data_IF_808551316456
#
_entry.id   IF_808551316456
#
_cell.length_a   1.000
_cell.length_b   1.000
_cell.length_c   1.000
_cell.angle_alpha   90.00
_cell.angle_beta   90.00
_cell.angle_gamma   90.00
#
_symmetry.space_group_name_H-M   'P 1'
#
loop_
_entity.id
_entity.type
_entity.pdbx_description
1 polymer ?
#
# COMPACT_ATOMS: atom_id res chain seq x y z
N UNK A 1 21.88 5.02 -3.01
CA UNK A 1 21.06 4.81 -3.60
C UNK A 1 19.78 5.22 -2.37
N UNK A 2 19.25 6.02 -1.77
CA UNK A 2 18.23 6.44 -0.99
C UNK A 2 16.94 5.74 -1.47
N UNK A 3 16.47 4.51 -1.33
CA UNK A 3 15.08 4.07 -1.40
C UNK A 3 14.67 4.82 -0.90
N UNK A 4 13.93 5.73 -1.18
CA UNK A 4 13.06 6.74 -1.17
C UNK A 4 11.55 5.90 -0.57
N UNK A 5 10.93 6.12 0.02
CA UNK A 5 9.67 5.36 0.68
C UNK A 5 8.54 5.68 -0.25
N UNK A 6 8.31 4.79 -1.48
CA UNK A 6 7.38 5.06 -2.56
C UNK A 6 6.17 5.39 -1.65
N UNK A 7 5.46 6.08 -1.22
CA UNK A 7 3.96 6.09 -1.13
C UNK A 7 3.20 5.75 -2.33
N UNK A 8 2.13 4.57 -2.43
CA UNK A 8 1.73 4.48 -3.23
C UNK A 8 0.46 4.37 -2.92
N UNK A 9 -0.79 4.26 -4.15
CA UNK A 9 -2.07 4.18 -3.51
C UNK A 9 -2.89 2.63 -3.32
N UNK A 10 -3.41 2.45 -2.77
CA UNK A 10 -4.56 1.48 -2.30
C UNK A 10 -4.72 0.57 -3.50
N UNK A 11 -5.05 1.34 -4.38
CA UNK A 11 -5.83 0.68 -5.58
C UNK A 11 -4.50 0.12 -6.45
N UNK A 12 -3.26 0.71 -6.35
CA UNK A 12 -1.87 -0.11 -6.94
C UNK A 12 -1.36 -0.75 -6.27
N UNK A 13 -1.59 -0.99 -4.53
CA UNK A 13 -1.32 -2.32 -4.08
C UNK A 13 -2.30 -3.48 -4.68
N UNK A 14 -3.38 -2.97 -4.84
CA UNK A 14 -4.65 -4.11 -5.20
C UNK A 14 -4.11 -4.38 -5.81
N UNK A 15 -3.94 -3.78 -7.23
CA UNK A 15 -3.40 -4.22 -8.22
C UNK A 15 -2.21 -5.29 -8.62
N UNK A 16 -0.97 -4.58 -7.78
CA UNK A 16 0.73 -5.08 -7.54
C UNK A 16 -0.26 -6.85 -6.61
N UNK A 17 -1.00 -6.49 -6.02
CA UNK A 17 -1.21 -7.97 -5.10
C UNK A 17 -2.24 -9.26 -5.60
N UNK A 18 -2.70 -8.61 -6.73
CA UNK A 18 -4.23 -8.86 -7.37
C UNK A 18 -5.15 -9.36 -6.46
N UNK A 19 -5.56 -8.41 -5.62
CA UNK A 19 -6.61 -8.78 -4.67
C UNK A 19 -7.48 -7.10 -4.56
N UNK A 20 -8.89 -7.51 -4.42
CA UNK A 20 -9.32 -6.40 -3.75
C UNK A 20 -9.20 -4.67 -3.02
N UNK A 21 -9.28 -4.06 -3.54
CA UNK A 21 -9.01 -2.28 -2.42
C UNK A 21 -9.40 -2.66 -1.35
N UNK A 22 -10.72 -3.31 -0.66
CA UNK A 22 -10.90 -3.24 0.37
C UNK A 22 -9.86 -4.41 1.11
N UNK A 23 -9.44 -5.29 0.51
CA UNK A 23 -8.70 -6.54 1.15
C UNK A 23 -7.21 -5.35 1.42
N UNK A 24 -6.77 -4.76 0.21
CA UNK A 24 -5.26 -3.93 0.35
C UNK A 24 -5.76 -3.15 1.60
N UNK A 25 -6.55 -2.69 1.94
CA UNK A 25 -7.56 -1.79 3.05
C UNK A 25 -7.02 -2.35 4.25
N UNK A 26 -7.35 -3.35 4.08
CA UNK A 26 -7.57 -3.81 5.36
C UNK A 26 -6.21 -4.55 5.91
N UNK A 27 -5.27 -5.72 4.76
CA UNK A 27 -3.93 -5.35 4.78
C UNK A 27 -2.89 -4.81 5.07
N UNK A 28 -3.36 -2.83 4.80
CA UNK A 28 -2.52 -2.04 5.41
C UNK A 28 -3.12 -1.76 6.72
N UNK A 29 -3.77 -1.93 6.77
CA UNK A 29 -4.62 -1.69 8.68
C UNK A 29 -3.91 -2.79 9.43
N UNK A 30 -3.94 -3.81 9.06
CA UNK A 30 -3.20 -5.01 9.63
C UNK A 30 -2.08 -5.13 9.87
N UNK A 31 -0.84 -4.67 8.93
CA UNK A 31 0.48 -4.60 9.16
C UNK A 31 0.39 -3.20 9.37
N UNK A 32 -0.26 -2.34 9.81
CA UNK A 32 -0.16 -1.32 10.35
C UNK A 32 0.66 -0.09 9.40
N UNK A 33 0.61 -0.14 8.30
CA UNK A 33 1.22 0.40 6.98
C UNK A 33 1.08 2.20 6.90
N UNK A 34 1.98 3.22 7.43
CA UNK A 34 1.76 4.06 6.95
C UNK A 34 1.12 4.35 6.08
N UNK A 35 -0.09 5.48 6.21
CA UNK A 35 -1.11 5.64 5.41
C UNK A 35 -1.50 7.39 5.45
N UNK A 36 -1.29 7.52 4.02
CA UNK A 36 -1.96 8.87 3.85
C UNK A 36 -3.18 9.40 3.02
N UNK A 37 -3.87 10.18 3.65
CA UNK A 37 -5.27 10.12 3.30
C UNK A 37 -5.09 11.60 2.25
N UNK A 38 -5.25 11.19 0.68
CA UNK A 38 -5.60 12.76 -0.07
C UNK A 38 -6.85 12.54 -0.37
N UNK A 39 -7.25 13.64 -0.71
CA UNK A 39 -8.73 14.37 -0.87
C UNK A 39 -9.38 13.67 -1.80
N UNK A 40 -8.59 12.77 -2.98
CA UNK A 40 -9.49 12.20 -3.58
C UNK A 40 -8.71 10.51 -3.49
N UNK A 41 -7.53 9.97 -2.94
CA UNK A 41 -6.63 9.12 -2.56
C UNK A 41 -5.87 8.75 -1.79
N UNK A 42 -6.01 7.70 -1.39
CA UNK A 42 -5.40 6.51 0.17
C UNK A 42 -4.10 6.20 -0.49
N UNK A 43 -3.15 6.77 0.23
CA UNK A 43 -1.88 6.20 -0.17
C UNK A 43 -1.59 5.67 1.29
N UNK A 44 -0.35 4.46 0.81
CA UNK A 44 -0.01 3.77 2.19
C UNK A 44 1.76 3.49 1.23
N UNK A 45 2.20 2.93 2.32
CA UNK A 45 3.58 2.88 2.77
C UNK A 45 4.08 1.14 2.63
N UNK A 46 4.08 0.38 2.08
CA UNK A 46 4.12 -0.98 2.28
C UNK A 46 5.69 -1.32 2.56
N UNK A 47 5.81 -2.57 3.10
CA UNK A 47 7.24 -2.75 3.18
C UNK A 47 7.62 -3.16 1.62
N UNK A 48 8.97 -2.86 1.31
CA UNK A 48 9.43 -3.81 0.26
C UNK A 48 10.26 -4.80 0.54
N UNK A 49 10.17 -5.75 -0.32
CA UNK A 49 8.93 -6.03 -1.40
C UNK A 49 7.47 -6.61 -1.01
N UNK A 50 7.48 -6.18 -1.95
CA UNK A 50 5.40 -5.84 -1.57
C UNK A 50 5.07 -7.30 -2.28
N UNK A 51 6.01 -8.72 -2.63
CA UNK A 51 5.95 -9.93 -2.27
C UNK A 51 6.65 -10.21 -1.46
N UNK A 52 5.84 -11.19 -0.58
CA UNK A 52 6.29 -12.25 0.07
C UNK A 52 7.04 -13.37 -0.64
N UNK A 53 8.53 -12.95 0.06
CA UNK A 53 9.43 -13.92 0.08
C UNK A 53 9.45 -15.14 0.54
#
# INVERSE_FOLDING_TARGET
>A
MTMQPDWISIAQVARELGIDEAEARALAERMRWPTVFKADDTLVLPPRPLTGG
#
